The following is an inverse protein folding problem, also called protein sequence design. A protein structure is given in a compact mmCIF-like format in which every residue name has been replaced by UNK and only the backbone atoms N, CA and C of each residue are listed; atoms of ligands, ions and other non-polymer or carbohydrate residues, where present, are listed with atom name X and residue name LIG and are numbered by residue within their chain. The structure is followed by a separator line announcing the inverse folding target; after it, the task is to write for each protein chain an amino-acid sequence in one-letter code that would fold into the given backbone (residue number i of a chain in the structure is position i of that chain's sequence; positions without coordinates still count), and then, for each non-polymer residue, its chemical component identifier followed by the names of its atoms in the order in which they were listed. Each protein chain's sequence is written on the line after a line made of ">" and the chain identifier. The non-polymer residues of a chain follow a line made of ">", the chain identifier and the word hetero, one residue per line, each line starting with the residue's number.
data_IF_581528938808
#
_entry.id   IF_581528938808
#
_cell.length_a   1.000
_cell.length_b   1.000
_cell.length_c   1.000
_cell.angle_alpha   90.00
_cell.angle_beta   90.00
_cell.angle_gamma   90.00
#
_symmetry.space_group_name_H-M   'P 1'
#
loop_
_entity.id
_entity.type
_entity.pdbx_description
1 polymer ?
#
# COMPACT_ATOMS: atom_id res chain seq x y z
N UNK A 1 -19.65 11.16 -8.84
CA UNK A 1 -18.95 11.70 -10.19
C UNK A 1 -18.32 10.04 -9.96
N UNK A 2 -17.93 9.49 -11.19
CA UNK A 2 -17.46 7.84 -11.32
C UNK A 2 -15.99 8.28 -10.87
N UNK A 3 -15.17 7.62 -10.04
CA UNK A 3 -13.72 7.38 -9.89
C UNK A 3 -13.24 5.96 -9.97
N UNK A 4 -13.58 4.68 -11.07
CA UNK A 4 -13.71 4.25 -11.61
C UNK A 4 -11.69 3.87 -11.74
N UNK A 5 -11.06 4.75 -12.39
CA UNK A 5 -9.24 4.88 -12.54
C UNK A 5 -8.74 4.69 -11.18
N UNK A 6 -9.32 5.48 -10.03
CA UNK A 6 -8.59 5.58 -8.63
C UNK A 6 -9.45 4.27 -8.27
N UNK A 7 -10.44 3.71 -8.69
CA UNK A 7 -11.03 2.31 -7.75
C UNK A 7 -9.69 1.15 -8.17
N UNK A 8 -9.47 1.06 -9.59
CA UNK A 8 -8.55 0.32 -10.33
C UNK A 8 -7.00 0.45 -9.48
N UNK A 9 -6.77 1.61 -9.41
CA UNK A 9 -5.18 1.88 -8.61
C UNK A 9 -5.59 1.35 -7.07
N UNK A 10 -6.05 1.93 -6.51
CA UNK A 10 -6.27 1.69 -4.91
C UNK A 10 -5.93 -0.11 -4.96
N UNK A 11 -7.01 -0.95 -5.34
CA UNK A 11 -6.89 -2.15 -6.20
C UNK A 11 -5.49 -2.67 -6.40
N UNK A 12 -5.04 -2.33 -6.85
CA UNK A 12 -3.31 -2.42 -7.01
C UNK A 12 -2.38 -1.96 -6.27
N UNK A 13 -2.86 -0.80 -5.87
CA UNK A 13 -1.70 -0.20 -4.53
C UNK A 13 -0.82 -1.02 -3.94
N UNK A 14 -1.23 -2.15 -3.78
CA UNK A 14 -0.57 -2.96 -2.22
C UNK A 14 0.86 -4.09 -3.41
N UNK A 15 0.31 -3.99 -4.27
CA UNK A 15 0.90 -5.33 -5.19
C UNK A 15 1.77 -4.10 -6.09
N UNK A 16 1.92 -3.09 -6.89
CA UNK A 16 2.01 -2.26 -8.29
C UNK A 16 2.95 -1.01 -7.09
N UNK A 17 3.04 -0.79 -6.17
CA UNK A 17 3.92 0.43 -5.71
C UNK A 17 4.31 -0.05 -4.11
N UNK A 18 3.19 -0.71 -2.96
CA UNK A 18 3.79 -0.44 -1.55
C UNK A 18 4.10 -1.95 -1.62
N UNK A 19 4.04 -3.07 -2.12
CA UNK A 19 4.87 -4.10 -1.85
C UNK A 19 6.42 -3.50 -2.36
N UNK A 20 6.68 -3.52 -3.63
CA UNK A 20 7.88 -3.31 -4.33
C UNK A 20 8.77 -2.54 -3.40
N UNK A 21 7.84 -0.80 -2.91
CA UNK A 21 9.28 0.11 -2.25
C UNK A 21 9.45 -0.64 -0.78
N UNK A 22 8.34 -1.30 -0.38
CA UNK A 22 9.00 -2.30 0.94
C UNK A 22 9.91 -2.81 0.73
N UNK A 23 10.01 -4.12 0.00
CA UNK A 23 11.02 -4.97 -0.29
C UNK A 23 12.59 -3.78 -0.54
N UNK A 24 12.37 -2.93 -1.57
CA UNK A 24 13.34 -2.16 -1.50
C UNK A 24 14.04 -1.70 -0.53
N UNK A 25 13.18 -1.03 0.24
CA UNK A 25 13.43 -0.35 1.80
C UNK A 25 14.40 -1.27 2.81
N UNK A 26 13.90 -2.48 2.66
CA UNK A 26 14.39 -3.44 3.23
C UNK A 26 15.87 -4.08 2.93
N UNK A 27 15.84 -3.89 1.53
CA UNK A 27 17.49 -4.38 1.14
C UNK A 27 18.20 -3.25 1.53
N UNK A 28 17.85 -1.43 1.04
CA UNK A 28 18.47 -0.57 1.39
C UNK A 28 19.20 -0.23 2.60
N UNK A 29 18.25 -0.80 3.55
CA UNK A 29 18.56 -0.90 5.23
C UNK A 29 19.41 -1.69 5.98
N UNK A 30 19.76 -3.16 4.87
CA UNK A 30 20.30 -3.90 5.25
C UNK A 30 19.58 -5.41 6.35
N UNK A 31 18.11 -5.05 6.21
CA UNK A 31 17.14 -5.90 7.03
C UNK A 31 16.96 -7.16 6.21
N UNK A 32 17.37 -8.02 6.15
CA UNK A 32 17.24 -9.11 5.46
C UNK A 32 16.73 -10.71 5.96
N UNK A 33 16.10 -10.55 6.60
CA UNK A 33 14.98 -11.07 7.84
C UNK A 33 13.69 -10.54 8.33
N UNK A 34 13.23 -9.61 8.27
CA UNK A 34 12.45 -8.95 8.69
C UNK A 34 11.03 -9.98 8.96
N UNK A 35 10.48 -9.98 9.83
CA UNK A 35 9.33 -10.57 10.22
C UNK A 35 8.07 -10.22 9.53
N UNK A 36 7.24 -11.02 9.71
CA UNK A 36 6.60 -11.13 8.90
C UNK A 36 5.44 -9.87 8.85
N UNK A 37 5.26 -9.40 9.96
CA UNK A 37 4.11 -8.04 10.69
C UNK A 37 5.01 -6.96 9.76
N UNK A 38 6.41 -6.98 10.42
CA UNK A 38 7.66 -5.97 9.89
C UNK A 38 7.18 -5.09 8.69
N UNK A 39 7.27 -6.66 7.59
CA UNK A 39 7.00 -6.18 6.33
C UNK A 39 5.98 -5.55 5.89
N UNK A 40 4.54 -6.69 6.36
CA UNK A 40 3.33 -5.71 6.51
C UNK A 40 3.02 -4.70 6.45
N UNK A 41 3.79 -4.06 8.13
CA UNK A 41 3.44 -2.85 8.82
C UNK A 41 4.37 -1.93 7.58
N UNK A 42 5.45 -2.23 7.04
CA UNK A 42 6.31 -1.40 6.05
C UNK A 42 5.54 -1.00 4.51
N UNK A 43 4.60 -2.37 3.96
CA UNK A 43 3.76 -2.26 3.08
C UNK A 43 2.62 -0.96 3.54
N UNK A 44 2.09 -1.20 4.95
CA UNK A 44 1.28 -0.17 4.74
C UNK A 44 1.51 1.17 4.92
N UNK A 45 2.81 1.16 5.16
CA UNK A 45 3.51 2.37 5.38
C UNK A 45 3.74 3.57 4.33
N UNK A 46 4.37 2.74 3.16
CA UNK A 46 4.33 3.62 1.70
C UNK A 46 2.66 3.20 1.20
N UNK A 47 1.69 2.21 1.17
CA UNK A 47 0.23 2.99 1.00
C UNK A 47 -0.33 4.07 1.89
N UNK A 48 0.22 4.31 3.17
CA UNK A 48 -0.19 5.92 3.87
C UNK A 48 0.59 6.68 2.97
N UNK A 49 1.95 6.79 2.55
CA UNK A 49 2.76 7.66 1.30
C UNK A 49 1.82 8.07 0.73
N UNK A 50 1.57 6.86 -0.64
CA UNK A 50 0.41 7.53 -1.71
C UNK A 50 -0.80 8.00 -1.01
N UNK A 51 -1.29 7.54 0.10
CA UNK A 51 -2.87 8.70 0.80
C UNK A 51 -2.44 9.83 1.50
N UNK A 52 -1.24 10.42 1.67
CA UNK A 52 -1.27 11.48 1.64
C UNK A 52 -0.57 12.12 1.01
N UNK A 53 -0.27 11.83 -0.33
CA UNK A 53 -0.01 12.65 -2.04
C UNK A 53 -0.81 12.94 -1.95
N UNK A 54 -1.88 11.79 -2.59
CA UNK A 54 -3.10 12.29 -2.60
C UNK A 54 -4.52 13.30 -1.99
N UNK A 55 -3.89 13.07 -0.66
CA UNK A 55 -4.84 14.09 -0.14
C UNK A 55 -4.62 15.08 -0.34
N UNK A 56 -3.27 15.77 -0.23
CA UNK A 56 -2.09 17.06 -0.62
C UNK A 56 -2.69 17.23 -1.75
N UNK A 57 -2.41 16.61 -2.68
CA UNK A 57 -2.60 16.48 -4.20
C UNK A 57 -4.00 17.06 -5.15
N UNK A 58 -4.83 17.02 -4.11
CA UNK A 58 -6.68 17.37 -4.46
C UNK A 58 -7.46 17.94 -3.50
N UNK A 59 -6.15 18.55 -2.14
CA UNK A 59 -7.12 19.08 -1.57
C UNK A 59 -7.83 20.44 -2.18
N UNK A 60 -8.57 21.44 -1.96
CA UNK A 60 -9.45 22.77 -1.91
C UNK A 60 -10.01 22.59 -3.46
N UNK A 61 -10.02 21.47 -4.38
CA UNK A 61 -10.39 21.72 -5.79
C UNK A 61 -11.85 21.01 -5.30
N UNK A 62 -13.30 21.61 -6.03
CA UNK A 62 -14.59 21.43 -5.93
C UNK A 62 -14.42 19.84 -6.61
N UNK A 63 -15.13 19.12 -5.08
CA UNK A 63 -15.74 17.97 -5.65
C UNK A 63 -14.39 17.04 -5.37
N UNK A 64 -13.97 17.12 -3.95
CA UNK A 64 -12.67 16.45 -4.31
C UNK A 64 -12.83 15.35 -2.37
N UNK A 65 -14.13 15.97 -1.73
CA UNK A 65 -14.52 15.15 -0.93
C UNK A 65 -14.99 13.69 -0.97
N UNK A 66 -15.75 13.45 -2.19
CA UNK A 66 -15.89 12.22 -2.42
C UNK A 66 -14.50 11.85 -2.76
N UNK A 67 -13.83 11.89 -3.80
CA UNK A 67 -12.52 11.04 -4.20
C UNK A 67 -11.53 11.09 -2.47
N UNK A 68 -11.40 12.16 -2.07
CA UNK A 68 -10.20 11.59 -0.76
C UNK A 68 -10.90 10.53 0.17
N UNK A 69 -12.07 10.63 0.34
CA UNK A 69 -13.43 9.59 0.70
C UNK A 69 -12.83 8.24 0.15
N UNK A 70 -13.06 7.83 -1.01
CA UNK A 70 -12.45 6.96 -1.89
C UNK A 70 -11.66 6.55 -1.25
N UNK A 71 -10.52 7.77 -2.03
CA UNK A 71 -8.82 6.99 -1.35
C UNK A 71 -8.40 6.70 0.44
N UNK A 72 -8.70 7.08 1.41
CA UNK A 72 -9.03 6.73 2.59
C UNK A 72 -9.71 5.20 2.73
N UNK A 73 -10.44 5.34 2.26
CA UNK A 73 -11.21 3.93 2.10
C UNK A 73 -10.88 2.77 1.58
N UNK A 74 -9.88 3.20 0.24
CA UNK A 74 -9.65 2.16 -0.35
C UNK A 74 -8.52 1.91 0.47
N UNK A 75 -7.36 2.58 0.65
CA UNK A 75 -5.92 2.40 1.45
C UNK A 75 -6.20 1.64 2.91
N UNK A 76 -7.08 1.92 3.70
CA UNK A 76 -7.67 1.19 4.72
C UNK A 76 -8.36 -0.31 4.49
N UNK A 77 -8.98 -0.77 3.43
CA UNK A 77 -9.46 -1.95 3.09
C UNK A 77 -8.38 -2.26 3.11
N UNK A 78 -7.51 -2.54 1.74
CA UNK A 78 -6.42 -2.98 1.15
C UNK A 78 -5.42 -3.42 2.84
N UNK A 79 -5.00 -2.31 3.31
CA UNK A 79 -4.13 -2.34 5.06
C UNK A 79 -4.71 -3.27 5.52
N UNK A 80 -6.24 -3.83 5.75
CA UNK A 80 -6.79 -4.16 6.88
C UNK A 80 -6.56 -5.82 6.06
N UNK A 81 -6.74 -6.13 4.79
CA UNK A 81 -7.05 -7.12 4.00
C UNK A 81 -4.94 -7.59 4.34
N UNK A 82 -3.84 -6.95 3.98
CA UNK A 82 -2.54 -7.33 4.59
C UNK A 82 -2.54 -7.46 5.73
N UNK A 83 -3.08 -6.93 7.09
CA UNK A 83 -2.92 -7.37 8.34
C UNK A 83 -3.43 -8.28 8.91
N UNK A 84 -4.59 -9.11 8.48
CA UNK A 84 -5.37 -9.90 8.38
C UNK A 84 -4.29 -11.31 7.37
N UNK A 85 -3.61 -10.99 6.73
CA UNK A 85 -2.73 -11.70 5.98
C UNK A 85 -3.57 -12.52 4.87
N UNK A 86 -4.35 -11.63 4.57
CA UNK A 86 -5.64 -11.88 3.20
C UNK A 86 -4.96 -11.58 1.58
N UNK A 87 -4.19 -10.45 1.70
CA UNK A 87 -3.14 -10.04 0.48
C UNK A 87 -2.28 -10.70 -0.10
N UNK A 88 -2.56 -12.37 -0.34
CA UNK A 88 -1.76 -13.26 -1.04
C UNK A 88 -0.64 -12.47 -1.88
N UNK A 89 -0.65 -11.43 -2.79
CA UNK A 89 0.56 -10.79 -3.76
C UNK A 89 1.78 -10.61 -2.43
N UNK A 90 1.29 -9.72 -1.43
CA UNK A 90 1.73 -9.29 -0.34
C UNK A 90 3.01 -10.42 0.59
N UNK A 91 1.98 -11.57 0.55
CA UNK A 91 2.67 -12.63 1.40
C UNK A 91 3.52 -13.48 0.79
N UNK A 92 2.89 -13.88 -0.86
CA UNK A 92 3.88 -14.70 -1.59
C UNK A 92 5.56 -13.90 -1.54
N UNK A 93 5.31 -12.06 -1.87
CA UNK A 93 6.54 -11.08 -1.96
C UNK A 93 7.41 -11.52 -0.50
N UNK A 94 6.86 -11.06 0.34
CA UNK A 94 7.67 -11.53 1.32
C UNK A 94 8.33 -12.93 1.67
N UNK A 95 7.33 -13.82 1.45
CA UNK A 95 8.18 -15.29 1.45
C UNK A 95 9.32 -15.31 0.51
N UNK A 96 9.23 -14.68 -1.06
CA UNK A 96 10.06 -14.64 -1.66
C UNK A 96 11.16 -13.71 -1.09
N UNK A 97 11.23 -12.64 -0.37
CA UNK A 97 12.25 -11.71 -0.27
C UNK A 97 12.86 -12.67 0.66
N UNK A 98 12.55 -13.16 2.13
CA UNK A 98 13.16 -13.76 2.93
C UNK A 98 13.83 -14.99 2.78
N UNK A 99 13.64 -15.67 1.36
CA UNK A 99 13.89 -16.74 0.84
C UNK A 99 14.84 -16.55 -0.26
N UNK A 100 15.47 -15.42 -0.79
CA UNK A 100 16.15 -15.34 -1.99
C UNK A 100 16.36 -13.71 -1.75
N UNK A 101 16.15 -12.88 -0.67
CA UNK A 101 16.40 -11.58 -1.21
C UNK A 101 17.78 -10.80 -0.28
#
# INVERSE_FOLDING_TARGET
>A
MDFFEMDRVLDELARTFAAPSATTWFKVTGNKSPTRDEYRLKVIEFMNLFENALSTGYQDYPNSDDLLDLVKRGVKDQANGILSGKNNEVEKRFKYYVDHG
#
